data_IF_399570989956
#
_entry.id   IF_399570989956
#
_cell.length_a   1.000
_cell.length_b   1.000
_cell.length_c   1.000
_cell.angle_alpha   90.00
_cell.angle_beta   90.00
_cell.angle_gamma   90.00
#
_symmetry.space_group_name_H-M   'P 1'
#
loop_
_entity.id
_entity.type
_entity.pdbx_description
1 polymer ?
#
# COMPACT_ATOMS: atom_id res chain seq x y z
N UNK A 1 19.36 -4.84 1.77
CA UNK A 1 19.35 -4.39 3.53
C UNK A 1 18.63 -2.66 3.00
N UNK A 2 17.22 -3.48 3.04
CA UNK A 2 16.50 -2.35 2.38
C UNK A 2 15.02 -1.90 3.31
N UNK A 3 15.01 -2.59 4.52
CA UNK A 3 14.21 -2.52 5.35
C UNK A 3 13.50 -1.80 6.50
N UNK A 4 15.12 -0.68 6.49
CA UNK A 4 15.65 0.27 7.38
C UNK A 4 14.76 1.59 6.50
N UNK A 5 14.97 1.82 5.29
CA UNK A 5 14.53 3.09 4.36
C UNK A 5 12.89 3.58 4.43
N UNK A 6 11.74 2.55 4.60
CA UNK A 6 10.41 3.33 5.14
C UNK A 6 9.81 2.72 6.28
N UNK A 7 9.07 3.59 6.30
CA UNK A 7 8.48 3.11 8.37
C UNK A 7 7.70 2.02 7.85
N UNK A 8 7.58 1.20 9.19
CA UNK A 8 6.98 -0.07 9.25
C UNK A 8 5.46 -0.22 9.02
N UNK A 9 4.84 0.98 9.28
CA UNK A 9 3.04 1.22 9.52
C UNK A 9 3.08 1.61 7.69
N UNK A 10 3.61 2.29 7.28
CA UNK A 10 3.74 2.73 5.87
C UNK A 10 3.64 1.35 4.82
N UNK A 11 4.42 0.53 5.00
CA UNK A 11 5.00 -0.73 4.48
C UNK A 11 3.57 -1.77 4.83
N UNK A 12 2.81 -1.60 5.42
CA UNK A 12 1.91 -2.33 6.53
C UNK A 12 0.41 -2.15 5.67
N UNK A 13 0.85 -0.42 5.70
CA UNK A 13 -0.56 0.35 5.26
C UNK A 13 -0.43 -0.08 3.53
N UNK A 14 0.42 -0.09 2.64
CA UNK A 14 0.92 -0.54 1.23
C UNK A 14 0.57 -2.37 1.51
N UNK A 15 1.10 -3.10 2.42
CA UNK A 15 0.49 -4.21 2.06
C UNK A 15 -1.48 -4.44 2.17
N UNK A 16 -1.77 -3.90 3.17
CA UNK A 16 -3.11 -3.94 3.11
C UNK A 16 -4.20 -4.01 1.96
N UNK A 17 -3.10 -2.61 1.29
CA UNK A 17 -3.83 -2.27 0.28
C UNK A 17 -3.87 -2.96 -1.16
N UNK A 18 -2.87 -3.72 -1.17
CA UNK A 18 -2.64 -4.61 -2.38
C UNK A 18 -4.07 -5.95 -2.10
N UNK A 19 -3.35 -5.60 -0.49
CA UNK A 19 -4.58 -7.22 -0.19
C UNK A 19 -5.90 -7.00 -0.40
N UNK A 20 -5.99 -5.56 -0.25
CA UNK A 20 -7.48 -4.80 -0.37
C UNK A 20 -8.27 -5.42 -2.04
N UNK A 21 -7.10 -4.79 -2.97
CA UNK A 21 -7.14 -4.44 -4.26
C UNK A 21 -7.64 -6.35 -4.87
N UNK A 22 -6.47 -6.81 -4.54
CA UNK A 22 -6.53 -8.58 -4.75
C UNK A 22 -8.32 -8.96 -4.45
N UNK A 23 -8.73 -8.45 -3.53
CA UNK A 23 -10.27 -8.75 -2.87
C UNK A 23 -11.27 -8.55 -3.82
N UNK A 24 -10.82 -7.06 -4.19
CA UNK A 24 -11.46 -6.14 -4.89
C UNK A 24 -11.54 -7.00 -6.62
N UNK A 25 -10.80 -7.00 -6.80
CA UNK A 25 -10.33 -8.03 -8.33
C UNK A 25 -10.71 -9.31 -8.40
N UNK A 26 -11.45 -10.02 -7.48
CA UNK A 26 -11.94 -11.37 -7.01
C UNK A 26 -13.34 -11.29 -6.72
N UNK A 27 -13.79 -10.09 -6.00
CA UNK A 27 -14.87 -10.30 -5.39
C UNK A 27 -16.07 -9.86 -6.33
N UNK A 28 -17.32 -10.90 -5.70
CA UNK A 28 -18.62 -10.77 -6.29
C UNK A 28 -19.36 -9.05 -5.89
N UNK A 29 -19.79 -8.77 -6.90
CA UNK A 29 -20.74 -7.71 -6.46
C UNK A 29 -20.87 -6.88 -5.31
N UNK A 30 -21.55 -7.64 -4.43
CA UNK A 30 -21.55 -7.53 -2.74
C UNK A 30 -20.62 -7.27 -2.10
N UNK A 31 -19.45 -7.90 -2.15
CA UNK A 31 -18.51 -7.71 -1.46
C UNK A 31 -17.56 -6.10 -2.01
N UNK A 32 -17.92 -5.44 -2.81
CA UNK A 32 -17.16 -4.25 -3.40
C UNK A 32 -17.42 -3.36 -3.07
N UNK A 33 -18.50 -2.93 -2.03
CA UNK A 33 -18.33 -1.62 -1.61
C UNK A 33 -17.66 -1.55 0.08
N UNK A 34 -17.64 -2.77 1.01
CA UNK A 34 -16.16 -2.37 1.72
C UNK A 34 -15.25 -2.44 1.33
N UNK A 35 -14.71 -3.34 0.37
CA UNK A 35 -13.48 -3.50 -0.11
C UNK A 35 -13.16 -2.15 -0.65
N UNK A 36 -13.89 -1.53 -1.10
CA UNK A 36 -13.59 -0.03 -2.26
C UNK A 36 -13.19 0.93 -1.45
N UNK A 37 -14.61 1.03 0.05
CA UNK A 37 -14.01 2.12 1.36
C UNK A 37 -12.77 1.65 2.46
N UNK A 38 -12.42 0.65 2.42
CA UNK A 38 -11.10 0.51 3.13
C UNK A 38 -10.00 0.53 1.51
N UNK A 39 -9.92 0.31 0.71
CA UNK A 39 -8.73 0.93 -0.16
C UNK A 39 -8.85 2.40 -0.15
N UNK A 40 -9.70 3.41 -0.45
CA UNK A 40 -10.19 4.50 -0.25
C UNK A 40 -9.15 5.32 1.42
N UNK A 41 -9.40 4.44 2.54
CA UNK A 41 -9.19 5.08 3.81
C UNK A 41 -7.35 4.92 3.20
N UNK A 42 -7.33 3.32 3.23
CA UNK A 42 -5.52 3.05 3.40
C UNK A 42 -4.93 4.06 2.17
N UNK A 43 -5.46 4.37 0.92
CA UNK A 43 -4.79 5.44 0.18
C UNK A 43 -4.68 6.77 0.78
N UNK A 44 -5.54 7.22 1.17
CA UNK A 44 -5.87 8.15 2.38
C UNK A 44 -4.29 8.32 3.28
N UNK A 45 -4.43 7.54 4.22
CA UNK A 45 -3.06 7.03 5.00
C UNK A 45 -1.60 6.95 4.76
N UNK A 46 -1.98 6.37 3.54
CA UNK A 46 -0.68 6.47 2.59
C UNK A 46 -0.56 7.26 1.80
N UNK A 47 -0.79 8.24 1.89
CA UNK A 47 -0.76 9.72 0.93
C UNK A 47 -0.84 10.52 1.84
N UNK A 48 -0.97 10.60 3.24
CA UNK A 48 -1.01 12.01 4.02
C UNK A 48 -0.07 11.16 5.30
N UNK A 49 0.83 10.58 5.20
CA UNK A 49 1.89 9.97 5.76
C UNK A 49 3.43 10.95 5.81
N UNK A 50 3.32 11.06 7.05
CA UNK A 50 4.73 12.32 7.65
C UNK A 50 5.75 12.02 6.74
N UNK A 51 6.30 10.44 6.41
CA UNK A 51 7.33 10.53 5.87
C UNK A 51 7.62 11.34 4.27
N UNK A 52 6.14 11.60 3.77
CA UNK A 52 6.20 12.26 2.39
C UNK A 52 7.22 13.57 2.78
N UNK A 53 6.62 14.30 3.73
CA UNK A 53 6.96 15.59 4.06
C UNK A 53 8.80 15.57 4.47
N UNK A 54 9.48 14.29 4.69
CA UNK A 54 10.40 14.15 4.82
C UNK A 54 11.86 14.56 3.30
N UNK A 55 12.96 14.78 3.76
CA UNK A 55 14.00 14.91 2.27
C UNK A 55 13.41 13.71 1.53
N UNK A 56 13.12 12.07 2.04
CA UNK A 56 13.20 11.28 1.47
C UNK A 56 11.91 10.87 0.90
N UNK A 57 10.78 11.95 0.92
CA UNK A 57 9.66 11.66 0.46
C UNK A 57 9.55 11.75 -1.28
N UNK A 58 10.83 11.44 -1.92
CA UNK A 58 10.88 11.66 -3.52
C UNK A 58 9.88 10.82 -4.06
N UNK A 59 9.12 11.46 -5.38
CA UNK A 59 8.54 10.84 -6.28
C UNK A 59 9.48 9.49 -6.26
N UNK A 60 10.42 9.02 -6.77
CA UNK A 60 11.21 8.23 -6.66
C UNK A 60 10.82 6.66 -5.61
N UNK A 61 10.79 7.59 -4.54
CA UNK A 61 10.35 6.68 -3.27
C UNK A 61 8.99 6.34 -3.45
N UNK A 62 8.00 6.84 -4.00
CA UNK A 62 6.85 6.22 -4.01
C UNK A 62 6.61 5.36 -5.07
N UNK A 63 7.59 5.45 -6.16
CA UNK A 63 8.05 3.90 -7.47
C UNK A 63 8.67 3.27 -6.58
N UNK A 64 9.47 3.65 -5.69
CA UNK A 64 10.01 1.83 -5.15
C UNK A 64 9.30 1.64 -4.35
N UNK A 65 8.30 2.10 -3.14
CA UNK A 65 7.47 1.19 -2.30
C UNK A 65 6.85 0.73 -3.14
N UNK A 66 6.39 0.96 -4.24
CA UNK A 66 4.82 0.43 -5.27
C UNK A 66 6.05 -1.16 -5.21
N UNK A 67 6.70 -1.23 -6.08
CA UNK A 67 7.49 -2.12 -6.37
C UNK A 67 7.68 -3.16 -5.00
N UNK A 68 8.54 -2.56 -4.59
CA UNK A 68 8.88 -3.74 -2.76
C UNK A 68 7.20 -4.00 -2.31
N UNK A 69 6.35 -3.14 -2.39
CA UNK A 69 5.09 -4.04 -2.06
C UNK A 69 4.34 -4.92 -3.37
N UNK A 70 4.36 -4.75 -4.25
CA UNK A 70 4.02 -5.48 -5.51
C UNK A 70 4.94 -7.03 -5.33
N UNK A 71 6.58 -7.27 -5.10
CA UNK A 71 7.12 -8.22 -5.27
C UNK A 71 6.51 -8.99 -3.76
N UNK A 72 6.53 -8.29 -2.82
CA UNK A 72 6.06 -8.94 -1.58
C UNK A 72 4.57 -9.42 -1.32
N UNK A 73 3.65 -9.17 -2.21
CA UNK A 73 2.49 -9.92 -2.77
C UNK A 73 2.45 -11.07 -3.36
N UNK A 74 3.69 -10.66 -4.45
CA UNK A 74 3.39 -11.95 -5.33
C UNK A 74 4.74 -13.07 -5.06
N UNK A 75 5.47 -12.89 -3.98
CA UNK A 75 6.20 -13.99 -3.08
C UNK A 75 5.36 -14.21 -1.84
N UNK A 76 4.67 -13.75 -1.57
CA UNK A 76 3.12 -14.76 -0.81
C UNK A 76 2.22 -15.35 -1.48
N UNK A 77 2.21 -15.42 -2.54
CA UNK A 77 0.91 -16.27 -3.07
C UNK A 77 1.39 -17.52 -3.54
#
# INVERSE_FOLDING_TARGET
MDRDRFPSDLLRDQTAWYLTYDELAHASASSQTGARRRLLELSRRIAGHSFWETPAGTPAARVARKEIARARTEAGS
#
